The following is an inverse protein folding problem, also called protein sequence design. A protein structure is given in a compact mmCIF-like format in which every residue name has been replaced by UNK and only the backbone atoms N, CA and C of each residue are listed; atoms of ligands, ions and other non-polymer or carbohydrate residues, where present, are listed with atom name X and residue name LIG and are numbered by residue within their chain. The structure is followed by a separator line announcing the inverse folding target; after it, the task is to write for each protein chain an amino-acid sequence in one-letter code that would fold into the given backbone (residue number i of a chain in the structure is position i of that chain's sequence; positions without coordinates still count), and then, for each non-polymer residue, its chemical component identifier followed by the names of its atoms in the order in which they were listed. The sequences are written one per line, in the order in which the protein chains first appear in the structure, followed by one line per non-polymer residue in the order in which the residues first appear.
data_IF_387075403330
#
_entry.id   IF_387075403330
#
_cell.length_a   1.000
_cell.length_b   1.000
_cell.length_c   1.000
_cell.angle_alpha   90.00
_cell.angle_beta   90.00
_cell.angle_gamma   90.00
#
_symmetry.space_group_name_H-M   'P 1'
#
loop_
_entity.id
_entity.type
_entity.pdbx_description
1 polymer ?
#
# COMPACT_ATOMS: atom_id res chain seq x y z
N UNK A 1 17.66 -7.20 -18.19
CA UNK A 1 18.55 -6.11 -18.78
C UNK A 1 17.99 -5.22 -20.04
N UNK A 2 18.36 -6.48 -21.17
CA UNK A 2 17.28 -5.87 -22.61
C UNK A 2 16.37 -5.06 -22.34
N UNK A 3 15.37 -5.62 -21.88
CA UNK A 3 13.69 -4.97 -21.77
C UNK A 3 14.20 -3.30 -21.04
N UNK A 4 14.62 -3.12 -19.89
CA UNK A 4 15.50 -2.09 -19.20
C UNK A 4 16.27 -0.65 -19.59
N UNK A 5 16.71 -1.41 -20.55
CA UNK A 5 17.77 -0.87 -21.64
C UNK A 5 16.87 -0.18 -22.50
N UNK A 6 15.88 -0.96 -23.21
CA UNK A 6 15.32 -0.68 -24.19
C UNK A 6 13.97 0.65 -23.25
N UNK A 7 14.06 0.48 -22.33
CA UNK A 7 12.60 1.37 -21.08
C UNK A 7 13.75 2.52 -21.35
N UNK A 8 14.73 2.85 -20.39
CA UNK A 8 15.71 3.79 -20.19
C UNK A 8 15.75 5.51 -20.99
N UNK A 9 15.21 5.21 -22.12
CA UNK A 9 14.80 6.60 -22.84
C UNK A 9 13.60 7.19 -22.86
N UNK A 10 12.64 6.52 -22.12
CA UNK A 10 11.01 7.15 -21.53
C UNK A 10 11.83 7.88 -20.72
N UNK A 11 12.37 7.76 -19.61
CA UNK A 11 12.57 8.51 -18.33
C UNK A 11 13.06 9.98 -18.76
N UNK A 12 13.59 10.43 -19.54
CA UNK A 12 13.67 11.73 -20.33
C UNK A 12 11.86 12.00 -20.49
N UNK A 13 10.93 12.14 -20.49
CA UNK A 13 9.74 12.64 -20.41
C UNK A 13 9.43 13.34 -18.80
N UNK A 14 9.94 12.79 -18.10
CA UNK A 14 9.49 13.08 -16.64
C UNK A 14 10.23 14.13 -16.17
N UNK A 15 9.72 15.53 -15.45
CA UNK A 15 10.90 16.17 -14.99
C UNK A 15 12.65 15.59 -14.30
N UNK A 16 12.29 14.38 -14.03
CA UNK A 16 13.65 13.88 -13.28
C UNK A 16 13.35 12.43 -12.84
N UNK A 17 14.77 11.87 -12.90
CA UNK A 17 14.51 10.27 -12.35
C UNK A 17 13.79 9.92 -10.71
N UNK A 18 12.99 11.05 -9.94
CA UNK A 18 12.98 10.86 -9.01
C UNK A 18 11.50 10.86 -8.71
N UNK A 19 10.63 12.24 -9.66
CA UNK A 19 9.55 11.95 -10.08
C UNK A 19 8.85 10.94 -10.90
N UNK A 20 9.73 10.41 -11.98
CA UNK A 20 9.60 8.72 -12.51
C UNK A 20 9.17 8.08 -11.83
N UNK A 21 10.50 7.40 -10.99
CA UNK A 21 9.98 6.72 -9.82
C UNK A 21 9.22 6.90 -8.46
N UNK A 22 8.45 7.62 -8.45
CA UNK A 22 7.53 8.48 -7.55
C UNK A 22 6.30 7.73 -8.30
N UNK A 23 6.23 8.37 -9.89
CA UNK A 23 4.57 8.32 -10.31
C UNK A 23 4.97 6.78 -11.25
N UNK A 24 5.70 5.92 -11.02
CA UNK A 24 5.59 4.59 -11.53
C UNK A 24 4.84 3.91 -10.16
N UNK A 25 5.78 4.15 -8.99
CA UNK A 25 5.57 3.84 -7.83
C UNK A 25 3.53 3.86 -7.32
N UNK A 26 3.18 4.99 -7.56
CA UNK A 26 2.19 5.49 -7.60
C UNK A 26 1.15 4.62 -8.39
N UNK A 27 1.30 3.79 -9.43
CA UNK A 27 0.23 3.14 -10.37
C UNK A 27 0.40 1.51 -9.51
N UNK A 28 1.94 1.25 -9.38
CA UNK A 28 1.79 -0.38 -9.51
C UNK A 28 2.02 -0.61 -8.03
N UNK A 29 2.07 -0.08 -6.92
CA UNK A 29 1.87 -0.14 -5.08
C UNK A 29 0.63 -0.34 -4.77
N UNK A 30 -0.38 0.30 -5.36
CA UNK A 30 -1.49 0.76 -4.80
C UNK A 30 -2.53 -0.61 -4.52
N UNK A 31 -2.68 -1.33 -5.43
CA UNK A 31 -3.34 -2.94 -5.26
C UNK A 31 -2.64 -3.74 -4.00
N UNK A 32 -1.41 -3.58 -4.38
CA UNK A 32 -0.39 -4.53 -3.22
C UNK A 32 -0.75 -4.11 -1.61
N UNK A 33 -0.65 -2.72 -1.11
CA UNK A 33 -1.37 -2.15 -0.27
C UNK A 33 -2.42 -2.32 -0.19
N UNK A 34 -3.13 -2.11 -0.65
CA UNK A 34 -4.89 -3.01 -0.25
C UNK A 34 -4.96 -4.08 0.39
N UNK A 35 -4.45 -4.92 -0.45
CA UNK A 35 -4.02 -6.55 0.14
C UNK A 35 -3.62 -6.81 1.30
N UNK A 36 -2.39 -6.03 1.76
CA UNK A 36 -1.67 -6.02 2.87
C UNK A 36 -1.97 -5.35 3.92
N UNK A 37 -2.66 -4.36 3.60
CA UNK A 37 -3.52 -3.71 4.68
C UNK A 37 -5.02 -4.60 5.05
N UNK A 38 -5.85 -4.55 4.57
CA UNK A 38 -6.61 -5.23 4.88
C UNK A 38 -6.74 -6.86 4.91
N UNK A 39 -5.84 -7.29 4.73
CA UNK A 39 -5.19 -9.09 4.88
C UNK A 39 -4.69 -8.75 6.26
N UNK A 40 -4.25 -7.41 7.26
CA UNK A 40 -3.89 -8.34 8.38
C UNK A 40 -5.09 -7.24 9.31
N UNK A 41 -6.04 -6.10 8.52
CA UNK A 41 -6.82 -5.50 9.50
C UNK A 41 -7.89 -6.13 9.36
N UNK A 42 -8.39 -6.86 8.82
CA UNK A 42 -9.77 -7.54 7.86
C UNK A 42 -9.80 -8.42 8.15
N UNK A 43 -10.26 -9.49 8.72
CA UNK A 43 -10.17 -11.34 8.86
C UNK A 43 -11.05 -11.96 8.18
N UNK A 44 -12.17 -11.36 7.13
CA UNK A 44 -12.71 -11.87 5.87
C UNK A 44 -11.99 -11.58 4.80
N UNK A 45 -10.85 -11.07 4.34
CA UNK A 45 -10.15 -11.03 3.20
C UNK A 45 -9.51 -12.37 2.89
N UNK A 46 -10.08 -12.98 2.07
CA UNK A 46 -9.68 -14.01 1.41
C UNK A 46 -9.00 -14.13 -0.23
N UNK A 47 -8.03 -15.34 0.08
CA UNK A 47 -7.56 -15.63 -1.54
C UNK A 47 -8.15 -15.15 -3.00
N UNK A 48 -8.83 -15.72 -2.71
CA UNK A 48 -10.05 -15.19 -4.05
C UNK A 48 -10.24 -13.72 -4.21
N UNK A 49 -10.43 -13.38 -3.24
CA UNK A 49 -10.82 -11.55 -3.21
C UNK A 49 -9.76 -10.46 -3.64
N UNK A 50 -8.26 -11.10 -2.82
CA UNK A 50 -6.97 -10.70 -3.11
C UNK A 50 -6.48 -10.92 -4.39
N UNK A 51 -6.58 -12.12 -4.96
CA UNK A 51 -6.47 -12.50 -6.54
C UNK A 51 -7.25 -11.51 -7.50
N UNK A 52 -8.23 -11.24 -7.42
CA UNK A 52 -9.01 -10.37 -8.29
C UNK A 52 -8.79 -9.06 -8.07
N UNK A 53 -8.39 -8.54 -6.91
CA UNK A 53 -7.98 -6.89 -6.27
C UNK A 53 -6.50 -7.16 -6.94
N UNK A 54 -5.97 -8.06 -6.82
CA UNK A 54 -4.48 -8.06 -7.54
C UNK A 54 -4.64 -7.67 -9.50
N UNK A 55 -5.41 -8.32 -9.83
CA UNK A 55 -5.60 -8.14 -11.18
C UNK A 55 -5.95 -6.90 -11.47
N UNK A 56 -6.97 -7.03 -11.11
CA UNK A 56 -8.20 -6.06 -11.36
C UNK A 56 -8.00 -4.52 -11.18
N UNK A 57 -7.23 -4.63 -9.74
CA UNK A 57 -6.58 -3.59 -9.53
C UNK A 57 -5.39 -2.97 -10.52
N UNK A 58 -4.36 -3.70 -10.90
CA UNK A 58 -3.23 -3.26 -11.67
C UNK A 58 -3.67 -2.94 -13.19
N UNK A 59 -4.65 -3.53 -13.55
CA UNK A 59 -5.51 -3.08 -14.88
C UNK A 59 -6.38 -1.55 -15.04
N UNK A 60 -6.79 -1.40 -13.69
CA UNK A 60 -7.38 -0.09 -13.42
C UNK A 60 -6.04 0.92 -13.42
N UNK A 61 -4.98 0.55 -12.47
CA UNK A 61 -3.86 1.35 -12.39
C UNK A 61 -3.80 1.76 -13.74
N UNK A 62 -3.36 0.93 -14.47
CA UNK A 62 -2.94 0.92 -15.98
C UNK A 62 -3.50 1.56 -17.22
N UNK A 63 -4.67 1.43 -16.76
CA UNK A 63 -6.05 2.65 -17.52
C UNK A 63 -5.91 3.86 -17.16
N UNK A 64 -5.89 4.55 -15.72
CA UNK A 64 -5.42 5.12 -15.01
C UNK A 64 -4.07 6.21 -15.43
N UNK A 65 -3.22 5.21 -15.57
CA UNK A 65 -1.74 5.62 -16.21
C UNK A 65 -1.81 6.13 -17.37
N UNK A 66 -2.31 5.34 -18.62
CA UNK A 66 -2.76 5.42 -20.09
C UNK A 66 -3.19 6.58 -19.81
N UNK A 67 -4.53 6.59 -19.80
CA UNK A 67 -5.14 8.18 -19.21
C UNK A 67 -4.54 9.45 -19.01
N UNK A 68 -3.93 9.38 -18.20
CA UNK A 68 -2.79 10.73 -17.29
C UNK A 68 -1.75 10.90 -18.50
N UNK A 69 -1.47 9.93 -19.10
CA UNK A 69 -0.17 9.76 -20.32
C UNK A 69 -0.83 10.69 -21.73
N UNK A 70 -1.58 10.50 -21.37
CA UNK A 70 -2.95 11.42 -22.89
C UNK A 70 -3.29 12.44 -22.14
N UNK A 71 -2.99 12.92 -21.02
CA UNK A 71 -3.57 14.12 -20.87
C UNK A 71 -5.48 14.10 -20.64
N UNK A 72 -5.81 13.44 -20.29
CA UNK A 72 -7.27 12.85 -19.84
C UNK A 72 -7.57 12.89 -18.15
N UNK A 73 -6.52 12.65 -17.82
CA UNK A 73 -6.13 12.91 -16.29
C UNK A 73 -4.98 13.44 -15.65
N UNK A 74 -5.05 14.67 -15.15
CA UNK A 74 -4.15 15.75 -14.64
C UNK A 74 -4.16 15.87 -13.08
N UNK A 75 -3.82 14.95 -12.47
CA UNK A 75 -3.69 14.63 -11.18
C UNK A 75 -2.38 14.50 -11.00
N UNK A 76 -1.73 14.71 -9.87
CA UNK A 76 -0.71 14.64 -9.10
C UNK A 76 -0.10 13.20 -8.63
N UNK A 77 0.64 13.04 -9.03
CA UNK A 77 0.93 11.37 -8.58
C UNK A 77 0.29 10.69 -7.33
N UNK A 78 0.77 11.40 -6.11
CA UNK A 78 0.57 11.29 -5.02
C UNK A 78 -0.94 11.24 -4.84
N UNK A 79 -1.47 11.40 -5.06
CA UNK A 79 -3.35 12.04 -5.30
C UNK A 79 -3.79 10.95 -5.93
N UNK A 80 -3.14 10.07 -7.14
CA UNK A 80 -3.55 9.08 -7.70
C UNK A 80 -3.19 8.11 -7.24
N UNK A 81 -2.08 7.84 -6.40
CA UNK A 81 -1.79 6.82 -5.77
C UNK A 81 -2.76 6.59 -4.34
N UNK A 82 -2.90 7.68 -3.25
CA UNK A 82 -4.33 7.45 -2.53
C UNK A 82 -5.45 6.96 -3.54
N UNK A 83 -6.13 7.75 -4.20
CA UNK A 83 -7.74 7.60 -5.43
C UNK A 83 -7.51 5.77 -5.64
N UNK A 84 -6.00 5.30 -6.29
CA UNK A 84 -5.99 3.73 -7.14
C UNK A 84 -6.16 2.92 -5.23
N UNK A 85 -5.22 3.17 -4.47
CA UNK A 85 -5.20 2.34 -3.12
C UNK A 85 -6.89 2.14 -2.40
N UNK A 86 -7.53 3.83 -2.50
CA UNK A 86 -9.22 3.31 -2.37
C UNK A 86 -10.03 2.48 -2.97
N UNK A 87 -9.99 2.64 -4.70
CA UNK A 87 -10.31 1.82 -5.16
C UNK A 87 -10.34 0.40 -4.89
N UNK A 88 -8.76 0.24 -5.08
CA UNK A 88 -8.66 -1.18 -4.37
C UNK A 88 -8.86 -1.81 -3.05
N UNK A 89 -9.01 -0.77 -2.54
CA UNK A 89 -9.37 -1.64 -1.33
C UNK A 89 -11.55 -2.00 -0.86
N UNK A 90 -11.96 -0.64 -1.86
CA UNK A 90 -13.21 -0.89 -2.27
C UNK A 90 -13.67 -2.32 -3.20
N UNK A 91 -12.72 -2.66 -4.15
CA UNK A 91 -12.45 -3.80 -5.06
C UNK A 91 -12.12 -5.06 -4.26
N UNK A 92 -11.13 -5.17 -3.07
CA UNK A 92 -11.29 -6.27 -2.39
C UNK A 92 -12.02 -6.67 -1.22
N UNK A 93 -12.63 -5.20 -0.57
CA UNK A 93 -13.82 -5.66 0.02
C UNK A 93 -15.29 -6.47 -1.17
N UNK A 94 -15.51 -5.89 -2.10
CA UNK A 94 -16.69 -6.82 -2.55
C UNK A 94 -15.95 -7.53 -2.96
N UNK A 95 -14.94 -8.00 -3.53
CA UNK A 95 -14.70 -9.28 -4.28
C UNK A 95 -14.47 -10.45 -2.98
N UNK A 96 -14.30 -10.20 -1.74
CA UNK A 96 -13.82 -10.37 -0.87
C UNK A 96 -15.02 -11.44 -0.74
N UNK A 97 -16.21 -10.26 -0.04
CA UNK A 97 -17.79 -10.73 0.17
C UNK A 97 -18.40 -11.41 -1.12
N UNK A 98 -17.62 -11.52 -2.38
CA UNK A 98 -18.63 -12.24 -3.81
C UNK A 98 -17.75 -13.25 -3.74
N UNK A 99 -16.56 -13.17 -3.03
CA UNK A 99 -16.15 -14.40 -4.14
C UNK A 99 -15.25 -15.20 -2.52
N UNK A 100 -15.46 -16.21 -2.41
CA UNK A 100 -15.42 -17.35 -1.85
C UNK A 100 -15.75 -17.44 0.05
N UNK A 101 -15.70 -18.11 0.75
CA UNK A 101 -16.01 -18.30 1.75
C UNK A 101 -14.89 -17.38 3.32
N UNK A 102 -15.45 -17.26 4.80
CA UNK A 102 -14.26 -16.30 4.91
C UNK A 102 -13.15 -17.37 4.97
N UNK A 103 -12.11 -17.10 5.87
CA UNK A 103 -10.92 -17.99 5.84
C UNK A 103 -11.20 -19.14 6.99
N UNK A 104 -10.44 -20.22 7.44
CA UNK A 104 -10.38 -20.57 8.36
C UNK A 104 -10.03 -20.13 9.23
N UNK A 105 -10.02 -19.81 10.89
CA UNK A 105 -9.57 -19.38 11.68
C UNK A 105 -7.91 -19.78 11.68
N UNK A 106 -7.50 -21.20 11.93
CA UNK A 106 -5.97 -21.35 12.13
C UNK A 106 -5.42 -20.94 10.78
N UNK A 107 -6.05 -20.49 9.84
CA UNK A 107 -5.14 -19.95 8.39
C UNK A 107 -4.76 -17.93 8.72
N UNK A 108 -5.40 -17.74 9.70
CA UNK A 108 -5.54 -16.09 10.29
C UNK A 108 -4.90 -16.17 11.24
N UNK A 109 -4.64 -16.98 12.49
CA UNK A 109 -4.09 -17.00 13.48
C UNK A 109 -2.83 -16.47 13.67
N UNK A 110 -2.28 -15.23 14.15
CA UNK A 110 -1.07 -14.49 14.48
C UNK A 110 -1.09 -14.00 13.08
N UNK A 111 -1.57 -13.92 12.17
CA UNK A 111 -1.29 -13.14 10.77
C UNK A 111 -2.46 -12.00 10.58
N UNK A 112 -3.36 -11.69 11.67
CA UNK A 112 -4.36 -10.59 11.41
C UNK A 112 -3.92 -10.35 12.86
N UNK A 113 -4.34 -8.52 12.65
CA UNK A 113 -3.76 -7.69 14.02
C UNK A 113 -4.73 -8.01 15.57
N UNK A 114 -6.03 -8.65 15.32
CA UNK A 114 -7.02 -9.20 15.72
C UNK A 114 -6.75 -10.00 16.99
N UNK A 115 -5.74 -10.84 16.24
CA UNK A 115 -5.54 -12.61 16.59
C UNK A 115 -3.78 -12.56 17.28
N UNK A 116 -2.93 -10.89 17.02
CA UNK A 116 -1.63 -10.87 17.55
C UNK A 116 -1.40 -11.18 18.23
N UNK A 117 -0.13 -11.89 19.45
CA UNK A 117 0.18 -11.76 20.57
C UNK A 117 1.27 -10.84 20.39
N UNK A 118 0.93 -9.75 21.47
CA UNK A 118 1.69 -8.62 22.03
C UNK A 118 3.21 -9.00 22.67
N UNK A 119 3.97 -8.97 22.03
CA UNK A 119 5.39 -9.19 22.73
C UNK A 119 5.66 -8.19 23.51
N UNK A 120 5.46 -7.42 23.77
CA UNK A 120 5.84 -6.11 24.37
C UNK A 120 5.14 -5.89 26.02
N UNK A 121 5.43 -6.15 27.50
CA UNK A 121 4.86 -6.28 28.89
C UNK A 121 5.67 -5.04 29.33
N UNK A 122 4.65 -4.55 30.16
CA UNK A 122 4.77 -3.65 31.34
C UNK A 122 6.71 -3.65 31.96
N UNK A 123 7.00 -4.76 32.68
CA UNK A 123 8.43 -5.54 32.65
C UNK A 123 9.40 -5.37 32.03
N UNK A 124 9.43 -4.68 30.57
CA UNK A 124 10.22 -4.88 30.17
C UNK A 124 11.45 -3.66 30.17
N UNK A 125 13.18 -3.63 29.87
CA UNK A 125 13.35 -2.67 29.65
C UNK A 125 13.27 -1.58 28.70
N UNK A 126 13.15 -0.39 28.92
CA UNK A 126 13.15 0.87 28.09
C UNK A 126 13.58 0.61 26.78
N UNK A 127 14.75 0.03 26.12
CA UNK A 127 15.91 0.07 25.31
C UNK A 127 14.80 -1.30 24.92
N UNK A 128 14.09 -2.91 24.95
CA UNK A 128 13.95 -3.49 24.32
C UNK A 128 12.50 -3.12 24.61
N UNK A 129 11.87 -2.34 24.53
CA UNK A 129 10.29 -1.69 24.79
C UNK A 129 9.99 -1.33 23.24
N UNK A 130 9.72 -1.32 22.20
CA UNK A 130 9.53 -1.10 20.78
C UNK A 130 9.01 0.46 21.51
N UNK A 131 7.57 0.01 21.73
CA UNK A 131 6.64 1.19 22.11
C UNK A 131 7.14 2.76 22.32
N UNK A 132 8.30 2.72 23.75
CA UNK A 132 9.06 3.85 23.57
C UNK A 132 10.00 4.11 22.61
N UNK A 133 10.30 3.43 22.05
CA UNK A 133 11.00 3.81 20.68
C UNK A 133 10.24 4.56 19.68
N UNK A 134 9.09 3.88 19.35
CA UNK A 134 7.87 4.33 18.53
C UNK A 134 7.45 5.64 19.06
N UNK A 135 7.52 6.15 20.38
CA UNK A 135 6.85 7.20 20.84
C UNK A 135 7.80 8.38 20.59
N UNK A 136 9.26 8.17 20.85
CA UNK A 136 9.82 8.82 20.52
C UNK A 136 10.36 9.34 18.80
N UNK A 137 10.48 8.35 18.34
CA UNK A 137 10.39 8.76 16.94
C UNK A 137 9.31 9.72 16.61
N UNK A 138 7.50 9.60 16.91
CA UNK A 138 6.82 10.41 17.01
C UNK A 138 7.30 12.15 16.94
N UNK A 139 7.60 11.64 18.84
CA UNK A 139 7.85 13.07 19.43
C UNK A 139 8.96 13.99 18.64
N UNK A 140 9.95 12.69 18.01
CA UNK A 140 10.73 14.27 17.64
C UNK A 140 10.17 14.33 16.07
N UNK A 141 9.39 13.55 15.37
CA UNK A 141 8.74 14.08 14.53
C UNK A 141 8.01 15.11 14.30
N UNK A 142 6.87 15.45 15.24
CA UNK A 142 6.40 16.18 15.51
C UNK A 142 7.56 17.92 16.49
N UNK A 143 8.60 17.27 17.00
CA UNK A 143 9.56 19.07 17.31
C UNK A 143 9.91 19.14 15.93
N UNK A 144 10.35 18.01 14.76
CA UNK A 144 11.04 18.70 13.21
C UNK A 144 9.46 19.56 12.40
N UNK A 145 8.48 18.92 13.11
CA UNK A 145 7.35 19.55 11.93
C UNK A 145 6.75 20.94 12.49
N UNK A 146 7.35 21.13 13.96
CA UNK A 146 6.92 22.50 14.72
C UNK A 146 7.85 23.64 14.28
N UNK A 147 8.87 22.95 14.63
CA UNK A 147 10.41 24.11 14.30
C UNK A 147 10.79 24.27 13.10
N UNK A 148 10.21 23.48 11.94
CA UNK A 148 10.83 24.06 10.40
C UNK A 148 9.86 24.05 9.72
N UNK A 149 8.63 24.15 10.20
CA UNK A 149 7.91 24.50 9.32
C UNK A 149 7.00 25.84 9.33
#
# INVERSE_FOLDING_TARGET
MLVAAAWAPMIRYFPGLWSYIQSVLSYLVPPVVAIFLLGVFWPRTNGNGAFVTLIGGHVLSLAVFVLSQMGYIELHFTIIAGILTALCLGLLVVASLALGDAPAPEKIDDLTWANRAFETGSSMAWYKNYQVHAAAVLGLTAVMLVVFW
#
